data_IF_641367792727
#
_entry.id   IF_641367792727
#
_cell.length_a   1.000
_cell.length_b   1.000
_cell.length_c   1.000
_cell.angle_alpha   90.00
_cell.angle_beta   90.00
_cell.angle_gamma   90.00
#
_symmetry.space_group_name_H-M   'P 1'
#
loop_
_entity.id
_entity.type
_entity.pdbx_description
1 polymer ?
#
# COMPACT_ATOMS: atom_id res chain seq x y z
N UNK A 1 -3.29 -15.50 5.22
CA UNK A 1 -3.08 -14.17 4.52
C UNK A 1 -3.02 -13.59 6.33
N UNK A 2 -2.76 -12.49 6.51
CA UNK A 2 -2.57 -11.94 7.63
C UNK A 2 -4.00 -10.36 7.25
N UNK A 3 -4.89 -10.59 8.25
CA UNK A 3 -6.14 -9.61 8.02
C UNK A 3 -5.62 -8.76 9.05
N UNK A 4 -6.13 -7.41 8.75
CA UNK A 4 -5.86 -6.33 10.18
C UNK A 4 -7.13 -6.72 10.73
N UNK A 5 -6.97 -5.85 12.12
CA UNK A 5 -8.08 -5.80 13.29
C UNK A 5 -9.29 -5.10 13.29
N UNK A 6 -10.24 -5.67 13.53
CA UNK A 6 -11.24 -4.68 13.27
C UNK A 6 -11.64 -3.69 13.39
N UNK A 7 -10.35 -2.91 14.77
CA UNK A 7 -10.52 -1.73 15.57
C UNK A 7 -9.48 -0.98 14.47
N UNK A 8 -8.67 -1.83 13.49
CA UNK A 8 -7.77 -1.12 12.90
C UNK A 8 -8.88 -0.18 11.53
N UNK A 9 -9.49 -1.40 11.11
CA UNK A 9 -10.32 -1.48 9.94
C UNK A 9 -11.17 -0.18 9.78
N UNK A 10 -11.93 -0.62 11.56
CA UNK A 10 -12.85 0.81 11.29
C UNK A 10 -12.37 2.53 11.40
N UNK A 11 -11.26 2.21 12.18
CA UNK A 11 -10.53 3.71 11.91
C UNK A 11 -10.01 4.10 11.01
N UNK A 12 -9.55 2.85 9.74
CA UNK A 12 -9.24 3.54 8.93
C UNK A 12 -10.20 3.77 7.85
N UNK A 13 -11.88 2.91 8.17
CA UNK A 13 -12.81 3.52 7.38
C UNK A 13 -13.18 4.83 7.90
N UNK A 14 -13.22 5.36 8.82
CA UNK A 14 -13.38 6.78 9.30
C UNK A 14 -12.74 7.36 8.52
N UNK A 15 -11.20 7.28 8.26
CA UNK A 15 -10.48 8.17 7.75
C UNK A 15 -10.93 8.30 6.14
N UNK A 16 -11.06 7.13 5.35
CA UNK A 16 -11.51 7.64 3.88
C UNK A 16 -13.01 8.49 3.73
N UNK A 17 -13.93 8.30 4.71
CA UNK A 17 -15.36 8.70 4.81
C UNK A 17 -14.84 10.04 5.10
N UNK A 18 -14.32 10.20 6.13
CA UNK A 18 -14.10 11.62 6.65
C UNK A 18 -13.28 12.67 5.43
N UNK A 19 -12.49 12.00 4.90
CA UNK A 19 -11.47 12.39 3.88
C UNK A 19 -12.61 12.62 2.68
N UNK A 20 -13.52 12.27 1.82
CA UNK A 20 -14.08 12.19 1.22
C UNK A 20 -13.36 11.10 -0.26
N UNK A 21 -12.24 10.46 0.12
CA UNK A 21 -11.69 9.82 -0.42
C UNK A 21 -12.57 8.27 -1.07
N UNK A 22 -12.75 7.98 -2.27
CA UNK A 22 -13.22 7.30 -3.31
C UNK A 22 -12.28 5.70 -3.12
N UNK A 23 -12.27 4.78 -2.78
CA UNK A 23 -11.50 3.35 -2.21
C UNK A 23 -12.71 2.80 -1.93
N UNK A 24 -12.25 1.39 -2.89
CA UNK A 24 -12.79 0.12 -2.66
C UNK A 24 -11.94 -0.46 -1.27
N UNK A 25 -12.89 -1.17 -0.65
CA UNK A 25 -12.30 -1.60 0.68
C UNK A 25 -11.70 -3.34 0.57
N UNK A 26 -10.88 -4.13 0.88
CA UNK A 26 -10.17 -5.16 0.85
C UNK A 26 -10.58 -6.20 1.74
N UNK A 27 -10.95 -7.39 1.54
CA UNK A 27 -11.04 -8.79 2.77
C UNK A 27 -10.22 -8.65 4.30
N UNK A 28 -8.96 -8.21 3.84
CA UNK A 28 -7.93 -8.09 4.15
C UNK A 28 -7.98 -6.90 5.34
N UNK A 29 -8.73 -5.96 5.00
CA UNK A 29 -8.79 -4.79 6.01
C UNK A 29 -8.09 -3.33 5.32
N UNK A 30 -7.39 -3.70 4.51
CA UNK A 30 -6.89 -2.45 3.86
C UNK A 30 -8.05 -1.51 2.54
N UNK A 31 -7.85 -0.74 2.72
CA UNK A 31 -8.47 0.18 1.32
C UNK A 31 -7.53 0.47 0.27
N UNK A 32 -8.16 0.46 -1.47
CA UNK A 32 -7.01 0.65 -2.10
C UNK A 32 -8.16 1.71 -3.49
N UNK A 33 -7.41 2.70 -4.22
CA UNK A 33 -7.88 2.89 -5.53
C UNK A 33 -7.15 2.43 -6.56
N UNK A 34 -7.51 1.92 -7.73
CA UNK A 34 -6.79 1.37 -9.13
C UNK A 34 -7.02 2.93 -9.54
N UNK A 35 -6.13 3.39 -9.97
CA UNK A 35 -6.22 4.84 -10.71
C UNK A 35 -5.62 4.02 -12.51
N UNK A 36 -4.93 3.27 -12.65
CA UNK A 36 -4.52 2.17 -13.73
C UNK A 36 -4.50 0.88 -13.56
N UNK A 37 -5.08 0.06 -14.37
CA UNK A 37 -5.05 -1.46 -13.63
C UNK A 37 -3.84 -2.04 -14.17
N UNK A 38 -2.77 -1.74 -15.05
CA UNK A 38 -1.70 -1.65 -15.94
C UNK A 38 -2.71 -3.04 -16.57
N UNK A 39 -1.25 -3.81 -17.59
CA UNK A 39 -1.47 -4.73 -18.61
C UNK A 39 -0.26 -6.33 -18.42
N UNK A 40 -0.81 -7.50 -18.61
CA UNK A 40 0.08 -8.28 -18.74
C UNK A 40 -0.29 -9.12 -17.38
N UNK A 41 0.64 -10.13 -16.94
CA UNK A 41 0.86 -10.79 -15.55
C UNK A 41 0.96 -10.44 -14.28
N UNK A 42 0.19 -10.30 -13.64
CA UNK A 42 0.52 -9.54 -12.33
C UNK A 42 1.33 -10.11 -11.44
N UNK A 43 1.82 -9.32 -10.32
CA UNK A 43 3.16 -9.70 -9.68
C UNK A 43 2.48 -11.17 -8.73
N UNK A 44 3.32 -11.70 -8.25
CA UNK A 44 3.34 -12.63 -7.22
C UNK A 44 4.08 -11.96 -5.89
N UNK A 45 3.70 -12.57 -4.70
CA UNK A 45 4.60 -11.83 -3.51
C UNK A 45 5.94 -12.67 -3.65
N UNK A 46 6.85 -13.34 -4.44
CA UNK A 46 8.09 -13.35 -4.62
C UNK A 46 8.34 -13.26 -5.79
N UNK A 47 7.52 -11.96 -6.64
CA UNK A 47 8.23 -11.65 -7.59
C UNK A 47 9.56 -10.34 -7.17
N UNK A 48 10.09 -10.16 -7.83
CA UNK A 48 10.88 -8.67 -8.16
C UNK A 48 10.29 -7.90 -8.82
N UNK A 49 10.07 -6.60 -8.28
CA UNK A 49 9.20 -5.71 -9.13
C UNK A 49 10.02 -4.40 -9.01
N UNK A 50 9.78 -3.61 -10.00
CA UNK A 50 10.29 -2.20 -9.91
C UNK A 50 8.98 -0.81 -9.75
N UNK A 51 9.41 -0.60 -9.14
CA UNK A 51 8.11 0.83 -8.77
C UNK A 51 8.27 2.31 -8.86
N UNK A 52 7.74 2.90 -8.97
CA UNK A 52 8.08 4.55 -8.37
C UNK A 52 6.79 4.29 -7.22
N UNK A 53 7.14 5.01 -6.07
CA UNK A 53 6.34 5.01 -4.84
C UNK A 53 6.38 6.79 -3.90
N UNK A 54 5.49 6.81 -3.74
CA UNK A 54 5.28 8.24 -2.65
C UNK A 54 4.74 6.95 -1.03
N UNK A 55 5.19 7.16 -0.12
CA UNK A 55 4.48 7.18 1.19
C UNK A 55 4.09 8.12 1.97
N UNK A 56 3.10 8.67 2.24
CA UNK A 56 3.06 9.35 3.34
C UNK A 56 1.49 9.08 4.61
N UNK A 57 2.03 10.39 5.22
CA UNK A 57 1.45 10.24 6.76
C UNK A 57 -0.67 10.68 6.56
N UNK A 58 -1.61 10.37 6.96
CA UNK A 58 -2.91 10.82 7.12
C UNK A 58 -2.73 12.45 7.18
N UNK A 59 -1.72 13.15 7.06
CA UNK A 59 -1.72 14.36 7.38
C UNK A 59 -0.68 15.31 6.21
N UNK A 60 -0.74 14.59 5.40
CA UNK A 60 -0.22 14.88 4.31
C UNK A 60 1.12 14.65 4.19
N UNK A 61 1.98 14.51 5.14
CA UNK A 61 3.24 14.27 5.36
C UNK A 61 3.66 13.60 4.67
N UNK A 62 4.91 13.94 3.76
CA UNK A 62 5.51 12.70 3.08
C UNK A 62 6.77 12.01 4.06
N UNK A 63 7.20 10.49 4.22
CA UNK A 63 7.94 10.05 5.09
C UNK A 63 9.03 9.48 4.11
N UNK A 64 8.75 8.83 2.89
CA UNK A 64 9.66 8.48 1.98
C UNK A 64 9.45 8.02 0.70
N UNK A 65 9.91 8.27 -0.51
CA UNK A 65 9.40 8.15 -2.02
C UNK A 65 10.96 7.96 -2.50
N UNK A 66 10.61 7.06 -3.95
CA UNK A 66 11.39 6.97 -5.01
C UNK A 66 11.21 6.45 -6.27
N UNK A 67 11.91 6.40 -7.09
CA UNK A 67 11.28 6.27 -8.34
C UNK A 67 12.38 5.20 -8.95
N UNK A 68 11.69 4.41 -9.87
CA UNK A 68 12.60 3.43 -10.42
C UNK A 68 13.52 2.43 -9.54
N UNK A 69 13.32 2.08 -8.65
CA UNK A 69 13.75 1.54 -7.63
C UNK A 69 13.22 0.10 -7.43
N UNK A 70 13.68 -1.22 -7.22
CA UNK A 70 13.90 -2.79 -7.26
C UNK A 70 13.62 -3.14 -5.91
N UNK A 71 12.56 -4.17 -5.83
CA UNK A 71 12.04 -4.89 -4.51
C UNK A 71 11.47 -6.13 -4.84
N UNK A 72 12.49 -7.03 -4.08
CA UNK A 72 11.43 -8.52 -3.79
C UNK A 72 10.26 -8.11 -2.91
N UNK A 73 9.27 -8.68 -3.43
CA UNK A 73 8.01 -8.39 -2.74
C UNK A 73 7.58 -8.51 -1.44
N UNK A 74 8.17 -10.20 -0.77
CA UNK A 74 8.08 -10.78 0.47
C UNK A 74 9.05 -10.16 1.11
N UNK A 75 9.45 -8.85 1.27
CA UNK A 75 10.62 -8.62 2.02
C UNK A 75 9.88 -7.33 2.52
N UNK A 76 8.97 -6.72 1.82
CA UNK A 76 7.81 -5.39 2.24
C UNK A 76 7.23 -5.56 2.90
N UNK A 77 6.64 -4.85 4.00
CA UNK A 77 5.45 -4.34 4.55
C UNK A 77 3.94 -5.57 3.59
N UNK A 78 3.19 -5.76 4.89
CA UNK A 78 2.50 -6.69 4.01
C UNK A 78 1.39 -6.26 3.13
N UNK A 79 0.55 -4.70 3.41
CA UNK A 79 -0.09 -4.10 2.71
C UNK A 79 0.61 -4.05 0.75
N UNK A 80 1.82 -4.22 1.28
CA UNK A 80 2.24 -4.40 -0.39
C UNK A 80 2.74 -5.18 -1.12
N UNK A 81 2.80 -6.61 -0.41
CA UNK A 81 2.54 -8.13 -0.66
C UNK A 81 1.48 -8.36 -1.46
N UNK A 82 -0.04 -7.49 -0.54
CA UNK A 82 -1.06 -7.65 -0.93
C UNK A 82 -1.40 -6.73 -1.74
N UNK A 83 -1.59 -5.69 -1.59
CA UNK A 83 -1.85 -4.45 -2.78
C UNK A 83 -1.00 -4.51 -4.10
N UNK A 84 0.20 -4.31 -4.43
CA UNK A 84 0.47 -4.70 -5.87
C UNK A 84 -0.23 -5.56 -6.36
N UNK A 85 -0.17 -6.78 -6.14
CA UNK A 85 -0.43 -7.77 -7.51
C UNK A 85 -2.31 -7.18 -7.43
N UNK A 86 -2.78 -6.57 -6.83
CA UNK A 86 -4.10 -5.95 -7.37
C UNK A 86 -3.75 -5.33 -8.98
N UNK A 87 -2.68 -5.40 -9.29
CA UNK A 87 -2.28 -4.08 -10.52
C UNK A 87 -1.24 -5.24 -11.04
N UNK A 88 -1.42 -5.12 -12.64
CA UNK A 88 -0.50 -5.45 -13.68
C UNK A 88 0.66 -4.47 -13.87
N UNK A 89 1.45 -4.54 -14.60
CA UNK A 89 2.80 -3.65 -15.11
C UNK A 89 2.50 -2.51 -16.03
N UNK A 90 2.85 -1.52 -15.46
CA UNK A 90 2.08 -0.07 -16.37
C UNK A 90 0.86 0.59 -15.23
N UNK A 91 0.23 -0.01 -14.36
CA UNK A 91 -0.46 0.19 -13.54
C UNK A 91 -0.37 1.05 -12.17
N UNK A 92 -1.13 1.80 -12.07
CA UNK A 92 -0.79 2.65 -10.83
C UNK A 92 -2.28 2.45 -9.75
N UNK A 93 -1.57 2.72 -8.51
CA UNK A 93 -2.66 2.17 -7.29
C UNK A 93 -2.05 3.30 -6.32
N UNK A 94 -3.35 3.52 -5.34
CA UNK A 94 -3.47 3.97 -4.22
C UNK A 94 -3.58 3.32 -3.17
N UNK A 95 -2.75 2.31 -1.98
CA UNK A 95 -3.03 1.65 -0.69
C UNK A 95 -3.14 2.68 -0.11
N UNK A 96 -3.99 2.57 1.19
CA UNK A 96 -4.84 2.99 2.44
C UNK A 96 -4.05 2.02 3.42
N UNK A 97 -2.90 1.73 3.81
CA UNK A 97 -2.70 0.60 4.97
C UNK A 97 -3.15 1.03 6.24
N UNK A 98 -3.64 0.30 7.10
CA UNK A 98 -3.90 0.17 8.63
C UNK A 98 -2.59 -0.07 8.99
N UNK A 99 -2.63 -0.07 10.38
CA UNK A 99 -1.25 -0.11 11.07
C UNK A 99 -0.20 -1.98 10.81
N UNK A 100 -1.20 -2.52 11.41
CA UNK A 100 -1.16 -4.23 11.04
C UNK A 100 -0.45 -4.81 9.67
N UNK A 101 -0.80 -3.33 8.61
CA UNK A 101 -0.25 -4.05 7.58
C UNK A 101 0.35 -3.20 6.92
N UNK A 102 1.34 -2.20 8.14
CA UNK A 102 2.17 -1.81 7.61
C UNK A 102 3.44 -2.06 8.96
N UNK A 103 3.84 -0.78 9.51
CA UNK A 103 4.84 -0.80 10.42
C UNK A 103 4.52 -0.78 11.79
N UNK A 104 2.85 -1.11 11.93
CA UNK A 104 2.47 -1.60 13.40
C UNK A 104 2.56 -0.58 14.55
N UNK A 105 2.38 -1.27 15.30
CA UNK A 105 2.48 -0.09 17.10
C UNK A 105 4.14 -0.03 17.12
N UNK A 106 5.00 0.52 16.30
CA UNK A 106 6.52 0.65 16.34
C UNK A 106 6.40 2.04 15.66
N UNK A 107 7.29 2.77 16.30
CA UNK A 107 7.49 4.10 15.22
C UNK A 107 8.85 3.57 14.48
N UNK A 108 8.80 4.23 13.23
CA UNK A 108 9.84 4.28 12.57
C UNK A 108 10.36 4.97 11.52
N UNK A 109 11.98 5.89 11.50
CA UNK A 109 12.10 6.72 10.35
C UNK A 109 10.70 7.86 10.19
N UNK A 110 10.67 8.44 11.36
CA UNK A 110 9.82 9.61 11.39
C UNK A 110 8.25 8.81 11.55
N UNK A 111 7.81 8.06 11.04
CA UNK A 111 6.30 7.43 11.41
C UNK A 111 6.04 7.04 12.36
N UNK A 112 5.04 8.00 13.32
CA UNK A 112 4.44 7.32 14.35
C UNK A 112 4.00 5.53 14.58
N UNK A 113 4.09 5.05 15.72
CA UNK A 113 3.65 3.86 15.92
C UNK A 113 2.21 4.22 15.93
N UNK A 114 1.14 2.85 15.36
CA UNK A 114 -0.01 3.06 14.52
C UNK A 114 -0.67 4.00 13.96
N UNK A 115 0.62 4.47 13.23
CA UNK A 115 0.06 5.06 11.92
C UNK A 115 -0.43 4.52 11.06
N UNK A 116 -1.70 5.34 10.38
CA UNK A 116 -2.27 4.77 8.70
C UNK A 116 -1.63 5.42 8.03
N UNK A 117 -1.30 4.48 6.96
CA UNK A 117 -0.11 4.76 5.54
C UNK A 117 -1.11 4.97 4.38
N UNK A 118 -0.47 5.86 3.60
CA UNK A 118 -0.90 6.16 2.05
C UNK A 118 0.14 6.03 1.23
N UNK A 119 0.22 4.92 0.86
CA UNK A 119 1.01 5.20 -0.91
C UNK A 119 0.68 4.96 -2.16
N UNK A 120 0.87 5.62 -2.52
CA UNK A 120 1.00 5.95 -3.96
C UNK A 120 1.85 5.09 -4.96
N UNK A 121 1.60 4.10 -5.92
CA UNK A 121 2.40 3.39 -6.63
C UNK A 121 2.20 2.96 -7.49
N UNK A 122 3.65 3.07 -8.62
CA UNK A 122 3.53 2.63 -9.69
C UNK A 122 4.10 1.87 -10.12
N UNK A 123 3.22 0.82 -10.51
CA UNK A 123 4.15 -0.44 -11.38
C UNK A 123 4.50 -0.73 -12.70
N UNK A 124 5.60 -0.41 -12.49
CA UNK A 124 7.22 -0.34 -13.54
C UNK A 124 7.12 -1.15 -14.53
N UNK A 125 7.35 -2.55 -13.96
CA UNK A 125 7.40 -3.73 -14.23
C UNK A 125 7.54 -5.04 -13.54
N UNK A 126 7.58 -6.30 -13.64
CA UNK A 126 8.11 -7.13 -12.77
C UNK A 126 9.77 -7.56 -13.37
N UNK A 127 10.55 -7.92 -12.72
CA UNK A 127 12.13 -8.27 -12.90
C UNK A 127 11.50 -9.79 -13.14
N UNK A 128 12.92 -10.21 -14.41
CA UNK A 128 13.09 -11.81 -14.52
C UNK A 128 14.17 -12.27 -13.67
#
# INVERSE_FOLDING_TARGET
MAKAPEAEVATLKEFIESSGISATADERGFYYSIQSPGSGEKPTVRSNVTVNYEGSLTNGKIFDSNKNISFGLYQLILGWQEGIPLIAPGGSITLYLPPSLAYGSRAQGGIPANSILIFKIDLIRING
#
